data_IF_489727450327
#
_entry.id   IF_489727450327
#
_cell.length_a   1.000
_cell.length_b   1.000
_cell.length_c   1.000
_cell.angle_alpha   90.00
_cell.angle_beta   90.00
_cell.angle_gamma   90.00
#
_symmetry.space_group_name_H-M   'P 1'
#
loop_
_entity.id
_entity.type
_entity.pdbx_description
1 polymer ?
#
# COMPACT_ATOMS: atom_id res chain seq x y z
N UNK A 1 7.53 28.02 27.18
CA UNK A 1 6.47 26.69 26.65
C UNK A 1 5.45 25.99 27.74
N UNK A 2 4.33 26.04 27.23
CA UNK A 2 3.29 25.57 27.93
C UNK A 2 4.06 23.83 27.74
N UNK A 3 3.71 22.99 28.54
CA UNK A 3 3.76 21.39 28.58
C UNK A 3 2.91 20.76 27.97
N UNK A 4 3.14 20.55 26.49
CA UNK A 4 1.24 19.72 25.91
C UNK A 4 1.93 18.46 26.67
N UNK A 5 0.05 17.94 26.66
CA UNK A 5 0.10 16.58 27.19
C UNK A 5 0.33 15.93 26.06
N UNK A 6 1.17 14.95 26.16
CA UNK A 6 1.68 13.80 25.68
C UNK A 6 0.20 13.04 24.64
N UNK A 7 -0.61 12.61 25.00
CA UNK A 7 -2.19 12.48 24.78
C UNK A 7 -2.74 13.52 24.30
N UNK A 8 -2.29 14.84 23.93
CA UNK A 8 -3.61 15.38 23.08
C UNK A 8 -3.07 15.51 21.41
N UNK A 9 -4.00 15.23 20.41
CA UNK A 9 -3.89 15.03 19.20
C UNK A 9 -2.93 16.15 18.37
N UNK A 10 -1.81 15.58 18.10
CA UNK A 10 -0.68 16.53 16.99
C UNK A 10 -1.23 16.77 15.68
N UNK A 11 -1.52 15.30 14.77
CA UNK A 11 -2.19 15.45 13.77
C UNK A 11 -3.09 14.65 13.69
N UNK A 12 -4.31 15.55 12.86
CA UNK A 12 -5.53 14.94 12.12
C UNK A 12 -5.38 14.44 10.74
N UNK A 13 -5.56 13.28 10.50
CA UNK A 13 -5.65 12.59 8.85
C UNK A 13 -7.30 12.13 8.70
N UNK A 14 -7.15 12.40 7.79
CA UNK A 14 -8.71 11.93 6.57
C UNK A 14 -8.53 10.63 5.81
N UNK A 15 -9.32 9.61 6.14
CA UNK A 15 -8.70 9.00 5.71
C UNK A 15 -10.41 8.31 4.42
N UNK A 16 -10.27 7.82 3.25
CA UNK A 16 -11.41 7.32 2.64
C UNK A 16 -11.82 6.23 3.50
N UNK A 17 -13.00 6.55 4.37
CA UNK A 17 -13.75 5.46 5.04
C UNK A 17 -14.37 4.31 4.13
N UNK A 18 -14.75 3.15 4.32
CA UNK A 18 -15.82 2.14 3.69
C UNK A 18 -16.95 2.76 3.67
N UNK A 19 -17.55 3.70 4.74
CA UNK A 19 -18.60 3.86 4.97
C UNK A 19 -18.81 5.29 3.80
N UNK A 20 -18.41 5.89 2.87
CA UNK A 20 -18.27 6.68 1.98
C UNK A 20 -18.00 7.79 3.03
N UNK A 21 -18.00 8.68 4.44
CA UNK A 21 -17.79 10.04 4.55
C UNK A 21 -16.55 9.87 4.79
N UNK A 22 -14.94 10.43 4.91
CA UNK A 22 -13.93 10.16 5.27
C UNK A 22 -13.85 10.42 7.26
N UNK A 23 -13.43 9.86 7.57
CA UNK A 23 -12.70 9.68 9.08
C UNK A 23 -11.41 10.36 8.72
N UNK A 24 -11.81 11.42 10.38
CA UNK A 24 -10.15 12.08 10.69
C UNK A 24 -9.54 10.87 11.45
N UNK A 25 -8.27 10.58 11.54
CA UNK A 25 -7.55 9.88 12.41
C UNK A 25 -7.40 10.92 13.08
N UNK A 26 -7.29 10.60 14.37
CA UNK A 26 -6.45 11.46 15.28
C UNK A 26 -5.36 10.90 16.50
N UNK A 27 -3.85 11.27 15.35
CA UNK A 27 -2.67 11.07 16.05
C UNK A 27 -1.95 11.97 16.98
N UNK A 28 -1.79 11.30 18.69
CA UNK A 28 -1.40 12.29 19.06
C UNK A 28 0.44 12.33 19.40
N UNK A 29 0.44 12.37 20.24
CA UNK A 29 2.19 13.57 20.12
C UNK A 29 2.89 12.43 21.10
N UNK A 30 2.11 11.06 22.00
CA UNK A 30 2.65 10.38 22.46
C UNK A 30 2.91 9.09 21.02
N UNK A 31 2.01 8.73 20.34
CA UNK A 31 1.81 7.89 19.02
C UNK A 31 3.26 8.39 17.80
N UNK A 32 3.50 9.60 17.98
CA UNK A 32 4.75 9.84 17.16
C UNK A 32 6.04 10.10 17.68
N UNK A 33 5.98 10.01 19.17
CA UNK A 33 7.62 9.76 20.28
C UNK A 33 7.78 8.07 19.87
N UNK A 34 6.30 7.28 20.24
CA UNK A 34 6.67 5.86 20.10
C UNK A 34 6.93 5.14 18.67
N UNK A 35 6.30 6.28 17.30
CA UNK A 35 7.08 5.67 15.45
C UNK A 35 8.67 6.10 15.91
N UNK A 36 8.84 7.50 16.96
CA UNK A 36 10.68 7.54 16.55
C UNK A 36 11.22 6.37 17.86
N UNK A 37 10.94 5.92 18.62
CA UNK A 37 11.16 4.86 19.16
C UNK A 37 11.46 3.74 17.78
N UNK A 38 10.34 3.59 17.47
CA UNK A 38 10.90 2.25 16.17
C UNK A 38 11.65 2.46 15.63
N UNK A 39 11.64 4.09 15.20
CA UNK A 39 12.93 4.24 14.53
C UNK A 39 14.29 3.96 14.82
N UNK A 40 14.27 4.28 16.28
CA UNK A 40 15.75 4.52 17.19
C UNK A 40 16.39 3.02 16.95
N UNK A 41 15.68 1.94 17.84
CA UNK A 41 15.99 1.00 17.43
C UNK A 41 15.37 -0.10 16.25
N UNK A 42 15.27 0.19 14.94
CA UNK A 42 15.38 -0.13 13.52
C UNK A 42 16.86 0.33 13.15
N UNK A 43 17.66 -1.16 13.02
CA UNK A 43 19.26 -0.24 12.24
C UNK A 43 19.21 -0.38 11.03
N UNK A 44 18.09 -0.32 10.51
CA UNK A 44 17.87 -0.15 8.49
C UNK A 44 17.55 1.36 8.47
N UNK A 45 16.77 1.66 9.41
CA UNK A 45 16.12 3.15 9.04
C UNK A 45 17.22 4.47 9.74
N UNK A 46 18.66 4.30 9.38
CA UNK A 46 19.49 5.33 9.65
C UNK A 46 19.81 6.43 8.68
N UNK A 47 19.84 7.98 9.35
CA UNK A 47 19.71 8.75 8.84
C UNK A 47 21.07 9.58 9.14
N UNK A 48 21.46 10.53 7.94
CA UNK A 48 23.02 10.70 8.46
C UNK A 48 23.01 12.23 8.28
N UNK A 49 24.04 12.66 8.93
CA UNK A 49 24.46 14.61 8.51
C UNK A 49 24.31 15.18 7.12
N UNK A 50 23.34 15.70 6.82
CA UNK A 50 23.62 16.10 5.08
C UNK A 50 22.74 15.48 4.39
N UNK A 51 21.85 14.61 4.83
CA UNK A 51 20.55 13.44 4.06
C UNK A 51 19.98 14.64 4.30
N UNK A 52 19.08 14.32 2.73
CA UNK A 52 18.05 15.70 2.12
C UNK A 52 17.16 14.87 1.15
N UNK A 53 15.65 15.04 1.88
CA UNK A 53 14.64 14.42 1.82
C UNK A 53 13.71 14.72 1.02
N UNK A 54 13.28 14.09 -0.25
CA UNK A 54 12.30 14.59 -1.26
C UNK A 54 11.11 14.03 -1.19
N UNK A 55 10.33 14.69 -1.27
CA UNK A 55 8.89 14.48 -1.06
C UNK A 55 8.20 14.94 -2.05
N UNK A 56 7.63 14.36 -2.83
CA UNK A 56 6.11 14.67 -3.93
C UNK A 56 5.19 14.08 -3.53
N UNK A 57 4.75 13.72 -2.89
CA UNK A 57 3.43 13.04 -1.94
C UNK A 57 3.11 14.13 -1.72
N UNK A 58 1.18 14.33 -2.08
CA UNK A 58 0.59 15.19 -0.74
C UNK A 58 0.72 14.99 0.36
N UNK A 59 1.03 15.93 1.40
CA UNK A 59 1.16 16.53 2.72
C UNK A 59 0.01 16.25 3.65
N UNK A 60 -1.18 16.15 3.04
CA UNK A 60 -2.24 15.50 3.60
C UNK A 60 -2.44 14.19 3.79
N UNK A 61 -0.97 13.66 3.72
CA UNK A 61 -0.84 12.15 3.71
C UNK A 61 -0.25 11.80 4.30
N UNK A 62 -0.55 10.99 5.81
CA UNK A 62 1.02 10.06 6.51
C UNK A 62 2.02 10.24 6.06
N UNK A 63 2.45 9.10 4.88
CA UNK A 63 3.75 9.12 4.54
C UNK A 63 3.99 10.42 3.95
N UNK A 64 3.84 11.43 3.29
CA UNK A 64 4.73 12.95 3.27
C UNK A 64 5.09 13.48 4.78
N UNK A 65 3.87 13.25 5.13
CA UNK A 65 3.81 14.47 7.07
C UNK A 65 4.69 13.55 7.83
N UNK A 66 4.43 12.43 7.83
CA UNK A 66 5.67 11.53 8.90
C UNK A 66 6.87 11.73 8.60
N UNK A 67 7.23 11.38 7.28
CA UNK A 67 8.55 10.92 7.02
C UNK A 67 9.01 12.64 6.74
N UNK A 68 8.47 13.38 6.27
CA UNK A 68 8.73 14.98 6.84
C UNK A 68 9.20 15.57 8.15
N UNK A 69 8.50 15.14 9.14
CA UNK A 69 8.40 15.77 10.42
C UNK A 69 9.89 15.02 10.61
N UNK A 70 10.18 13.13 9.97
CA UNK A 70 10.77 12.58 10.77
C UNK A 70 11.78 13.19 10.37
N UNK A 71 12.44 13.26 9.43
CA UNK A 71 13.31 14.18 8.46
C UNK A 71 14.20 15.65 9.31
N UNK A 72 13.08 16.65 9.22
CA UNK A 72 13.39 17.27 10.54
C UNK A 72 14.02 17.48 11.78
N UNK A 73 12.98 16.26 12.64
CA UNK A 73 13.80 15.77 13.91
C UNK A 73 15.13 15.40 14.05
N UNK A 74 15.49 14.45 12.42
CA UNK A 74 16.49 14.12 12.76
C UNK A 74 17.81 15.12 11.93
N UNK A 75 17.27 16.49 11.98
CA UNK A 75 18.34 17.04 11.54
C UNK A 75 18.23 17.89 10.12
N UNK A 76 17.75 16.90 9.23
CA UNK A 76 17.36 16.54 7.22
C UNK A 76 17.08 17.83 6.72
N UNK A 77 17.51 18.53 5.90
CA UNK A 77 16.74 19.13 5.09
C UNK A 77 15.38 18.30 4.08
N UNK A 78 14.10 19.33 3.95
CA UNK A 78 13.22 18.75 3.29
C UNK A 78 13.09 19.05 1.78
N UNK A 79 13.16 18.97 1.07
CA UNK A 79 13.18 19.05 -0.42
C UNK A 79 11.25 18.94 -1.02
N UNK A 80 10.27 19.96 -0.93
CA UNK A 80 8.92 19.38 -1.46
C UNK A 80 8.74 19.66 -2.87
N UNK A 81 8.06 19.31 -3.52
CA UNK A 81 7.33 19.37 -4.80
C UNK A 81 5.95 19.61 -4.44
N UNK A 82 5.30 20.59 -4.86
CA UNK A 82 4.24 20.93 -4.86
C UNK A 82 3.14 20.02 -5.42
N UNK A 83 3.36 19.02 -6.42
CA UNK A 83 2.70 18.14 -6.56
C UNK A 83 3.54 16.90 -7.91
N UNK A 84 3.24 15.96 -7.79
CA UNK A 84 4.02 14.86 -8.51
C UNK A 84 4.11 14.89 -9.56
N UNK A 85 5.23 15.58 -10.40
CA UNK A 85 5.29 15.48 -11.67
C UNK A 85 6.60 14.60 -12.13
N UNK A 86 6.39 13.46 -12.88
CA UNK A 86 7.64 13.08 -13.15
C UNK A 86 9.15 13.70 -13.98
N UNK A 87 8.58 14.99 -14.94
CA UNK A 87 9.41 15.72 -15.22
C UNK A 87 10.52 16.30 -14.06
N UNK A 88 8.91 17.53 -13.33
CA UNK A 88 9.85 17.75 -12.24
C UNK A 88 10.63 17.20 -11.54
N UNK A 89 10.44 15.98 -10.97
CA UNK A 89 10.98 15.37 -9.94
C UNK A 89 12.16 14.62 -11.05
N UNK A 90 12.55 14.58 -11.64
CA UNK A 90 13.37 13.84 -12.35
C UNK A 90 14.47 15.46 -12.33
N UNK A 91 14.14 16.58 -12.56
CA UNK A 91 14.79 17.70 -12.71
C UNK A 91 15.30 17.97 -11.30
N UNK A 92 14.46 17.76 -10.18
CA UNK A 92 14.72 18.14 -8.79
C UNK A 92 15.74 17.27 -8.57
N UNK A 93 15.81 15.75 -8.47
CA UNK A 93 16.63 14.92 -8.09
C UNK A 93 18.19 15.08 -8.91
N UNK A 94 18.10 15.45 -10.00
CA UNK A 94 19.35 16.03 -10.95
C UNK A 94 20.05 17.37 -10.19
N UNK A 95 19.14 18.51 -10.12
CA UNK A 95 19.48 19.61 -9.30
C UNK A 95 19.99 19.71 -8.19
N UNK A 96 18.85 19.39 -6.94
CA UNK A 96 18.75 19.95 -5.87
C UNK A 96 19.40 18.08 -4.93
N UNK A 97 20.19 17.47 -6.00
CA UNK A 97 20.60 16.11 -5.15
C UNK A 97 19.90 15.70 -3.64
N UNK A 98 18.83 15.51 -3.88
CA UNK A 98 18.47 14.85 -2.66
C UNK A 98 18.91 13.06 -2.75
N UNK A 99 19.03 12.70 -1.65
CA UNK A 99 19.66 11.90 -0.91
C UNK A 99 18.81 10.65 -0.41
N UNK A 100 17.56 10.94 -0.10
CA UNK A 100 16.10 9.60 0.36
C UNK A 100 15.28 10.41 -0.64
N UNK A 101 14.08 9.77 -1.05
CA UNK A 101 13.13 9.78 -1.82
C UNK A 101 11.80 8.65 -0.89
N UNK A 102 10.39 9.01 -1.05
CA UNK A 102 9.32 7.83 -0.74
C UNK A 102 8.03 8.19 -2.09
N UNK A 103 8.38 7.12 -2.37
CA UNK A 103 7.28 6.89 -3.68
C UNK A 103 5.81 5.78 -3.40
N UNK A 104 4.86 6.03 -3.80
CA UNK A 104 3.77 5.19 -4.41
C UNK A 104 4.25 4.76 -5.54
N UNK A 105 3.86 3.13 -5.53
CA UNK A 105 4.67 1.82 -6.37
C UNK A 105 4.02 2.82 -8.10
N UNK A 106 2.35 3.29 -8.25
CA UNK A 106 2.29 4.32 -9.77
C UNK A 106 3.27 5.18 -10.21
N UNK A 107 3.92 6.01 -8.78
CA UNK A 107 4.74 7.20 -9.31
C UNK A 107 5.57 6.15 -9.51
N UNK A 108 6.58 5.36 -8.85
CA UNK A 108 7.92 4.77 -9.76
C UNK A 108 7.51 4.38 -11.51
N UNK A 109 6.22 3.71 -11.51
CA UNK A 109 5.88 4.01 -12.92
C UNK A 109 6.01 4.75 -13.84
N UNK A 110 5.31 5.36 -13.25
CA UNK A 110 5.25 6.96 -13.83
C UNK A 110 6.93 7.25 -14.26
N UNK A 111 7.81 7.70 -13.18
CA UNK A 111 8.83 8.15 -13.58
C UNK A 111 9.97 7.49 -14.36
N UNK A 112 9.71 5.85 -14.41
CA UNK A 112 10.44 5.15 -15.56
C UNK A 112 9.80 4.80 -16.39
N UNK A 113 8.55 5.25 -16.72
CA UNK A 113 8.08 5.12 -17.91
C UNK A 113 7.98 6.77 -18.93
N UNK A 114 8.66 8.06 -17.66
CA UNK A 114 8.46 9.10 -18.27
C UNK A 114 10.12 8.80 -19.48
N UNK A 115 9.79 9.77 -21.16
CA UNK A 115 10.99 9.63 -21.66
C UNK A 115 12.36 10.30 -21.36
N UNK A 116 13.00 11.30 -20.19
CA UNK A 116 13.84 11.75 -19.65
C UNK A 116 14.41 10.54 -18.59
N UNK A 117 13.68 9.50 -18.57
CA UNK A 117 13.99 8.73 -17.00
C UNK A 117 15.25 7.67 -17.64
N UNK A 118 15.81 7.31 -18.67
CA UNK A 118 16.56 6.97 -19.39
C UNK A 118 17.85 7.77 -19.39
N UNK A 119 17.85 8.72 -19.42
CA UNK A 119 18.82 10.16 -19.20
C UNK A 119 19.29 10.98 -17.87
N UNK A 120 18.11 10.06 -16.73
CA UNK A 120 18.22 10.91 -15.62
C UNK A 120 19.50 10.70 -14.93
N UNK A 121 19.98 11.71 -14.01
CA UNK A 121 20.80 11.01 -12.64
C UNK A 121 20.01 11.13 -11.36
N UNK A 122 19.95 9.74 -11.14
CA UNK A 122 19.52 9.38 -9.77
C UNK A 122 20.78 9.48 -9.00
N UNK A 123 21.79 9.20 -9.54
CA UNK A 123 23.10 9.25 -8.39
C UNK A 123 23.09 9.59 -7.00
N UNK A 124 22.57 10.54 -6.88
CA UNK A 124 22.91 10.97 -5.32
C UNK A 124 21.44 10.41 -4.42
N UNK A 125 20.37 9.42 -4.94
CA UNK A 125 19.99 8.86 -4.49
C UNK A 125 20.01 7.73 -3.68
N UNK A 126 20.82 7.44 -2.29
CA UNK A 126 21.42 6.16 -1.57
C UNK A 126 20.08 5.77 -0.76
N UNK A 127 18.89 5.72 -0.62
CA UNK A 127 17.63 5.31 -0.48
C UNK A 127 16.68 5.89 -1.01
N UNK A 128 15.74 5.30 -1.82
CA UNK A 128 14.44 5.00 -2.49
C UNK A 128 13.34 4.11 -1.52
N UNK A 129 12.72 5.26 -0.94
CA UNK A 129 11.59 4.28 -0.04
C UNK A 129 10.15 3.96 -0.88
N UNK A 130 9.46 2.91 -0.65
CA UNK A 130 8.53 3.21 -1.24
C UNK A 130 7.47 2.24 -0.27
N UNK A 131 5.57 2.87 -0.60
CA UNK A 131 4.76 2.61 0.37
C UNK A 131 3.25 2.54 -0.62
N UNK A 132 2.34 2.49 0.39
CA UNK A 132 1.12 3.19 -0.07
C UNK A 132 -0.21 2.02 -0.31
N UNK A 133 0.36 1.17 -1.53
CA UNK A 133 0.45 0.03 -2.01
C UNK A 133 1.08 -1.15 -2.27
N UNK A 134 0.95 -2.29 -2.29
CA UNK A 134 1.66 -3.04 -3.31
C UNK A 134 2.06 -3.06 -4.31
N UNK A 135 3.43 -3.51 -4.91
CA UNK A 135 4.02 -3.03 -5.82
C UNK A 135 4.00 -4.43 -7.14
N UNK A 136 4.50 -4.49 -8.23
CA UNK A 136 4.78 -5.67 -8.76
C UNK A 136 5.57 -6.45 -9.15
N UNK A 137 6.27 -7.14 -9.01
CA UNK A 137 7.59 -7.49 -8.94
C UNK A 137 8.20 -7.17 -10.71
N UNK A 138 8.05 -6.71 -11.70
CA UNK A 138 8.39 -6.02 -12.68
C UNK A 138 8.92 -4.96 -12.42
N UNK A 139 7.74 -4.33 -11.72
CA UNK A 139 8.44 -2.97 -11.73
C UNK A 139 9.33 -2.66 -10.25
N UNK A 140 9.47 -3.38 -9.30
CA UNK A 140 10.37 -3.30 -8.37
C UNK A 140 12.00 -4.11 -8.88
N UNK A 141 11.63 -4.93 -10.09
CA UNK A 141 12.45 -5.27 -10.60
C UNK A 141 13.48 -4.37 -11.37
N UNK A 142 12.65 -3.86 -12.31
CA UNK A 142 13.00 -2.60 -13.42
C UNK A 142 13.62 -1.18 -12.45
N UNK A 143 12.73 -1.18 -11.14
CA UNK A 143 13.24 0.14 -10.56
C UNK A 143 14.52 0.04 -9.57
N UNK A 144 14.70 -1.19 -9.23
CA UNK A 144 16.25 -1.41 -8.91
C UNK A 144 17.49 -1.42 -9.58
N UNK A 145 16.99 -1.90 -10.93
CA UNK A 145 17.68 -1.84 -11.75
C UNK A 145 18.40 -0.21 -12.73
N UNK A 146 17.14 0.47 -12.42
CA UNK A 146 17.51 1.80 -13.15
C UNK A 146 17.37 2.97 -12.44
N UNK A 147 17.41 2.60 -10.93
CA UNK A 147 17.52 4.00 -9.74
C UNK A 147 18.52 3.27 -9.09
N UNK A 148 19.79 3.81 -8.81
CA UNK A 148 20.82 3.84 -7.89
C UNK A 148 20.15 3.54 -6.45
N UNK A 149 21.29 2.91 -5.42
CA UNK A 149 21.11 3.28 -4.04
C UNK A 149 20.15 1.91 -3.56
N UNK A 150 19.87 2.21 -2.08
CA UNK A 150 18.88 0.71 -1.66
C UNK A 150 17.90 1.22 -1.46
N UNK A 151 16.50 -0.03 -1.59
CA UNK A 151 15.05 0.07 -1.36
C UNK A 151 14.77 -0.12 -0.08
N UNK A 152 13.66 0.14 0.40
CA UNK A 152 13.09 -0.15 1.20
C UNK A 152 11.31 0.30 1.37
N UNK A 153 10.92 -1.10 1.79
CA UNK A 153 9.16 -1.08 1.49
C UNK A 153 8.63 -0.92 3.09
N UNK A 154 8.17 0.33 3.44
CA UNK A 154 6.56 0.06 4.22
C UNK A 154 5.65 -0.24 3.84
N UNK A 155 4.71 -1.01 5.17
CA UNK A 155 3.53 -1.03 5.21
C UNK A 155 3.04 -0.69 6.02
N UNK A 156 1.90 0.21 6.22
CA UNK A 156 1.25 0.57 7.56
C UNK A 156 -0.16 1.15 7.38
N UNK A 157 -0.68 2.02 7.98
CA UNK A 157 -2.02 2.71 7.84
C UNK A 157 -1.85 4.33 8.88
N UNK A 158 -2.95 5.11 8.29
CA UNK A 158 -2.67 6.17 9.09
C UNK A 158 -3.09 6.01 10.60
N UNK A 159 -3.95 5.17 11.01
CA UNK A 159 -4.46 4.60 12.00
C UNK A 159 -3.71 3.73 13.01
N UNK A 160 -2.13 3.34 12.45
CA UNK A 160 -1.22 2.83 13.29
C UNK A 160 0.19 4.04 13.32
N UNK A 161 -0.24 4.99 12.95
CA UNK A 161 0.59 6.26 13.03
C UNK A 161 1.49 6.29 12.04
N UNK A 162 1.43 5.60 11.37
CA UNK A 162 2.94 4.99 10.68
C UNK A 162 3.21 3.52 10.11
N UNK A 163 4.15 3.38 9.94
CA UNK A 163 5.05 1.84 9.34
C UNK A 163 4.59 0.84 10.44
N UNK A 164 4.25 0.00 10.14
CA UNK A 164 3.96 -1.44 11.29
C UNK A 164 4.86 -2.96 10.79
N UNK A 165 5.10 -2.90 8.93
CA UNK A 165 6.53 -3.85 8.84
C UNK A 165 7.43 -2.77 8.02
N UNK A 166 8.51 -3.40 7.82
CA UNK A 166 9.57 -3.25 6.77
C UNK A 166 10.22 -4.10 6.21
N UNK A 167 10.27 -4.21 4.84
CA UNK A 167 11.04 -4.94 3.74
C UNK A 167 13.10 -3.71 3.93
N UNK A 168 13.36 -4.70 4.51
CA UNK A 168 14.91 -3.89 4.96
C UNK A 168 15.52 -4.07 3.11
N UNK A 169 16.58 -3.14 3.01
CA UNK A 169 17.67 -2.84 1.93
C UNK A 169 18.10 -3.97 1.60
N UNK A 170 18.72 -5.08 2.75
CA UNK A 170 19.06 -6.66 2.31
C UNK A 170 18.41 -7.52 1.92
N UNK A 171 16.61 -7.07 2.24
CA UNK A 171 16.08 -7.82 1.93
C UNK A 171 15.35 -7.99 0.03
N UNK A 172 15.77 -6.97 -0.31
CA UNK A 172 15.32 -6.38 -1.56
C UNK A 172 16.49 -7.56 -2.46
N UNK A 173 16.66 -8.50 -2.45
CA UNK A 173 17.30 -9.92 -3.35
C UNK A 173 16.41 -10.03 -4.25
N UNK A 174 16.66 -9.60 -5.66
CA UNK A 174 17.06 -10.12 -6.86
C UNK A 174 16.25 -11.35 -7.34
N UNK A 175 17.39 -12.23 -6.66
CA UNK A 175 17.61 -13.56 -7.09
C UNK A 175 16.42 -14.45 -5.64
N UNK A 176 16.11 -13.33 -4.98
CA UNK A 176 14.04 -14.13 -4.51
C UNK A 176 13.34 -13.22 -4.57
N UNK A 177 12.71 -13.69 -5.51
CA UNK A 177 11.66 -13.31 -6.00
C UNK A 177 10.35 -12.75 -4.56
N UNK A 178 10.29 -14.33 -3.54
CA UNK A 178 9.09 -13.87 -2.37
C UNK A 178 9.70 -13.05 -1.64
N UNK A 179 10.59 -12.45 -1.34
CA UNK A 179 11.14 -11.70 -0.70
C UNK A 179 10.56 -10.07 -0.93
N UNK A 180 10.85 -10.10 -2.81
CA UNK A 180 10.41 -8.98 -3.33
C UNK A 180 8.85 -8.49 -3.10
N UNK A 181 7.86 -9.79 -2.51
CA UNK A 181 6.62 -9.75 -2.46
C UNK A 181 6.21 -9.53 -1.27
N UNK A 182 6.68 -9.33 -0.33
CA UNK A 182 6.69 -9.49 1.28
C UNK A 182 6.69 -8.09 1.54
N UNK A 183 5.98 -8.16 2.59
CA UNK A 183 5.63 -6.21 3.17
C UNK A 183 6.87 -6.35 3.95
N UNK A 184 7.39 -7.22 4.40
CA UNK A 184 8.53 -7.25 5.33
C UNK A 184 8.46 -7.76 7.03
N UNK A 185 9.27 -7.51 7.66
CA UNK A 185 9.38 -7.55 9.03
C UNK A 185 8.57 -6.93 10.21
N UNK A 186 7.74 -7.04 11.21
CA UNK A 186 7.27 -6.30 12.23
C UNK A 186 8.36 -5.22 13.10
N UNK A 187 7.89 -3.92 12.83
CA UNK A 187 9.13 -2.94 13.25
C UNK A 187 8.95 -3.09 14.93
N UNK A 188 10.37 -2.67 15.48
CA UNK A 188 10.00 -2.88 17.15
C UNK A 188 8.91 -2.01 17.22
N UNK A 189 8.52 -2.76 18.53
CA UNK A 189 7.61 -2.40 19.47
C UNK A 189 6.09 -2.36 18.81
N UNK A 190 6.32 -2.92 17.51
CA UNK A 190 4.75 -3.31 16.52
C UNK A 190 4.25 -5.32 17.36
N UNK A 191 3.41 -5.77 17.36
CA UNK A 191 2.84 -6.77 17.48
C UNK A 191 1.64 -6.89 16.45
N UNK A 192 2.34 -8.08 16.06
CA UNK A 192 1.40 -8.52 14.88
C UNK A 192 0.63 -9.94 14.92
N UNK A 193 -0.41 -10.23 14.90
CA UNK A 193 -1.32 -11.34 14.89
C UNK A 193 -2.37 -11.40 13.42
N UNK A 194 -2.44 -12.50 12.84
CA UNK A 194 -2.78 -13.37 11.73
C UNK A 194 -4.12 -13.66 12.54
N UNK A 195 -5.60 -13.45 12.28
CA UNK A 195 -6.45 -14.33 13.27
C UNK A 195 -7.31 -14.60 12.22
N UNK A 196 -8.49 -15.82 12.48
CA UNK A 196 -9.52 -16.26 11.34
C UNK A 196 -10.84 -15.46 11.68
N UNK A 197 -11.67 -15.98 11.12
CA UNK A 197 -13.18 -15.23 11.35
C UNK A 197 -13.79 -14.95 12.55
N UNK A 198 -13.40 -16.26 13.81
CA UNK A 198 -13.44 -16.12 15.20
C UNK A 198 -12.38 -15.52 16.17
N UNK A 199 -11.47 -14.99 15.46
CA UNK A 199 -10.72 -14.09 16.08
C UNK A 199 -9.35 -15.54 16.91
N UNK A 200 -9.31 -15.91 16.12
CA UNK A 200 -8.44 -17.37 16.55
C UNK A 200 -7.04 -17.33 15.73
N UNK A 201 -5.88 -17.43 15.93
CA UNK A 201 -4.72 -17.03 15.92
C UNK A 201 -4.56 -18.03 14.68
N UNK A 202 -3.69 -18.05 13.69
CA UNK A 202 -3.20 -18.80 12.66
C UNK A 202 -2.17 -19.14 12.64
N UNK A 203 -1.69 -20.66 12.36
CA UNK A 203 -0.25 -20.57 12.10
C UNK A 203 -0.01 -20.12 10.52
N UNK A 204 1.51 -20.11 10.58
CA UNK A 204 2.19 -19.59 9.40
C UNK A 204 1.51 -20.23 8.03
N UNK A 205 1.81 -19.43 7.18
CA UNK A 205 1.08 -19.82 5.73
C UNK A 205 -0.28 -19.45 5.66
N UNK A 206 -1.40 -20.11 6.57
CA UNK A 206 -2.22 -19.69 6.27
C UNK A 206 -2.70 -17.73 6.55
N UNK A 207 -3.33 -17.75 5.34
CA UNK A 207 -4.41 -16.30 5.46
C UNK A 207 -5.33 -16.07 6.21
N UNK A 208 -5.37 -14.81 7.05
CA UNK A 208 -6.44 -14.26 7.89
C UNK A 208 -6.37 -12.72 7.92
N UNK A 209 -7.01 -12.06 8.81
CA UNK A 209 -7.07 -10.87 9.73
C UNK A 209 -5.99 -10.54 9.72
N UNK A 210 -5.18 -9.40 9.21
CA UNK A 210 -3.98 -9.08 10.50
C UNK A 210 -4.40 -8.08 11.44
N UNK A 211 -3.88 -8.45 12.79
CA UNK A 211 -4.20 -7.55 14.01
C UNK A 211 -2.87 -6.85 14.29
N UNK A 212 -3.06 -5.67 14.58
CA UNK A 212 -2.09 -4.26 14.90
C UNK A 212 -2.01 -4.15 16.42
N UNK A 213 -0.85 -4.84 17.05
CA UNK A 213 -1.25 -3.84 18.52
C UNK A 213 0.80 -3.19 18.67
N UNK A 214 0.41 -1.69 19.06
CA UNK A 214 1.47 -0.97 18.64
C UNK A 214 1.43 0.38 20.39
N UNK A 215 1.73 0.78 20.82
CA UNK A 215 1.91 2.15 21.94
C UNK A 215 1.36 2.81 20.43
N UNK A 216 1.97 3.34 19.74
CA UNK A 216 2.03 4.38 18.51
C UNK A 216 0.53 4.15 17.26
N UNK A 217 -0.58 2.73 17.73
CA UNK A 217 -2.03 3.33 17.67
C UNK A 217 -2.84 4.76 17.78
N UNK A 218 -2.52 5.45 16.80
CA UNK A 218 -3.69 6.40 16.80
C UNK A 218 -5.23 6.09 17.91
N UNK A 219 -5.23 7.78 18.50
CA UNK A 219 -6.00 7.40 19.58
C UNK A 219 -7.55 7.24 18.75
N UNK A 220 -7.85 6.92 17.95
CA UNK A 220 -8.95 6.84 17.13
C UNK A 220 -9.69 7.82 16.17
N UNK A 221 -10.94 7.43 15.87
CA UNK A 221 -11.34 8.68 14.88
C UNK A 221 -12.39 10.01 14.93
N UNK A 222 -11.95 10.96 14.84
CA UNK A 222 -12.34 12.25 15.77
C UNK A 222 -14.07 12.35 15.65
N UNK A 223 -14.97 12.51 16.59
CA UNK A 223 -16.30 12.55 16.89
C UNK A 223 -16.57 11.07 15.89
N UNK A 224 -16.06 9.82 16.41
CA UNK A 224 -16.49 8.91 16.12
C UNK A 224 -16.40 7.74 16.75
N UNK A 225 -16.65 7.77 18.34
CA UNK A 225 -16.40 6.88 19.24
C UNK A 225 -16.71 5.66 18.96
N UNK A 226 -18.14 5.61 18.51
CA UNK A 226 -18.67 3.98 18.18
C UNK A 226 -18.67 3.27 16.93
N UNK A 227 -17.49 3.90 15.90
CA UNK A 227 -16.85 3.46 14.86
C UNK A 227 -15.28 3.16 15.53
N UNK A 228 -15.00 3.79 16.38
CA UNK A 228 -13.67 3.40 16.88
C UNK A 228 -13.40 2.38 17.33
N UNK A 229 -14.54 2.48 18.44
CA UNK A 229 -14.67 0.83 19.35
C UNK A 229 -14.94 -0.41 18.35
N UNK A 230 -14.94 -0.43 17.06
CA UNK A 230 -14.86 -1.51 16.02
C UNK A 230 -13.98 -1.85 15.34
N UNK A 231 -13.18 -0.76 15.39
CA UNK A 231 -11.91 -0.85 14.47
C UNK A 231 -10.89 -1.45 15.79
N UNK A 232 -11.02 -0.42 17.07
CA UNK A 232 -9.76 -0.73 17.83
C UNK A 232 -10.35 -1.39 18.92
N UNK A 233 -10.09 -2.98 19.01
CA UNK A 233 -10.64 -3.92 20.27
C UNK A 233 -9.78 -4.50 20.97
N UNK A 234 -9.65 -4.42 22.45
CA UNK A 234 -8.88 -5.02 23.03
C UNK A 234 -7.55 -4.76 22.86
N UNK A 235 -6.61 -3.38 22.70
CA UNK A 235 -6.46 -2.93 22.32
C UNK A 235 -5.23 -3.33 21.02
N UNK A 236 -6.08 -4.23 20.11
CA UNK A 236 -5.75 -4.44 18.85
C UNK A 236 -6.52 -3.49 17.82
N UNK A 237 -5.31 -3.42 16.67
CA UNK A 237 -6.04 -2.53 15.41
C UNK A 237 -6.50 -3.61 14.47
N UNK A 238 -7.86 -3.73 14.21
CA UNK A 238 -8.31 -4.28 12.79
C UNK A 238 -7.92 -3.27 11.90
N UNK A 239 -6.99 -4.49 10.69
CA UNK A 239 -6.38 -3.69 10.04
C UNK A 239 -7.20 -3.41 8.86
N UNK A 240 -8.53 -4.39 8.74
CA UNK A 240 -9.08 -5.13 7.37
C UNK A 240 -8.46 -5.58 6.50
N UNK A 241 -6.61 -5.68 6.42
CA UNK A 241 -5.96 -6.60 5.67
C UNK A 241 -5.97 -7.81 5.53
N UNK A 242 -6.19 -8.55 4.68
CA UNK A 242 -5.71 -10.10 4.68
C UNK A 242 -4.56 -10.22 4.61
N UNK A 243 -3.99 -10.99 5.26
CA UNK A 243 -1.99 -11.44 5.34
C UNK A 243 -1.81 -12.74 5.89
N UNK A 244 -0.96 -13.14 5.69
CA UNK A 244 -0.37 -14.23 5.97
C UNK A 244 1.32 -13.62 6.29
N UNK A 245 2.14 -14.72 7.53
CA UNK A 245 3.40 -14.84 7.99
C UNK A 245 3.69 -16.16 7.07
N UNK A 246 5.33 -15.85 6.89
CA UNK A 246 5.80 -17.34 6.32
C UNK A 246 6.74 -17.55 7.58
N UNK A 247 7.24 -18.96 7.30
CA UNK A 247 8.08 -19.53 7.87
C UNK A 247 9.64 -18.72 8.68
N UNK A 248 10.01 -17.71 7.64
CA UNK A 248 11.16 -16.95 7.92
C UNK A 248 10.53 -15.73 8.63
N UNK A 249 9.40 -15.44 8.59
CA UNK A 249 8.70 -14.40 9.46
C UNK A 249 8.24 -13.19 8.94
N UNK A 250 8.94 -13.13 7.18
CA UNK A 250 8.30 -12.30 6.09
C UNK A 250 6.26 -12.30 6.66
N UNK A 251 5.92 -11.30 6.16
CA UNK A 251 4.43 -10.46 6.34
C UNK A 251 4.69 -10.49 4.94
N UNK A 252 3.27 -11.01 4.16
CA UNK A 252 2.82 -10.89 2.91
C UNK A 252 1.34 -10.40 2.89
N UNK A 253 0.90 -9.16 1.88
CA UNK A 253 -0.35 -8.76 2.17
C UNK A 253 -1.04 -9.11 1.04
N UNK A 254 -2.29 -10.01 1.10
CA UNK A 254 -2.91 -11.02 -0.13
C UNK A 254 -4.48 -9.56 -0.31
N UNK A 255 -5.02 -9.17 0.20
CA UNK A 255 -5.88 -8.49 0.17
C UNK A 255 -6.92 -7.51 1.15
N UNK A 256 -7.39 -6.90 1.21
CA UNK A 256 -8.41 -5.63 1.59
C UNK A 256 -9.37 -6.90 1.76
N UNK A 257 -9.95 -6.97 3.18
CA UNK A 257 -11.18 -8.01 3.62
C UNK A 257 -12.23 -7.52 2.30
N UNK A 258 -12.72 -6.16 2.74
CA UNK A 258 -13.81 -5.45 1.80
C UNK A 258 -13.78 -5.85 0.10
N UNK A 259 -12.28 -5.87 -0.27
CA UNK A 259 -12.34 -6.39 -1.93
C UNK A 259 -11.98 -7.90 -1.78
N UNK A 260 -12.08 -8.62 -0.94
CA UNK A 260 -11.98 -10.13 -1.31
C UNK A 260 -13.59 -10.38 -1.96
N UNK A 261 -13.46 -11.27 -3.00
CA UNK A 261 -14.60 -11.94 -3.46
C UNK A 261 -14.72 -13.23 -2.74
N UNK A 262 -16.38 -13.42 -2.65
CA UNK A 262 -16.85 -14.53 -2.05
C UNK A 262 -17.52 -15.15 -3.22
N UNK A 263 -17.14 -16.65 -4.02
CA UNK A 263 -17.81 -17.18 -5.34
C UNK A 263 -18.07 -18.39 -4.96
N UNK A 264 -18.57 -18.72 -5.01
CA UNK A 264 -19.34 -20.16 -4.62
C UNK A 264 -18.50 -20.69 -3.02
N UNK A 265 -18.93 -19.93 -2.23
CA UNK A 265 -18.00 -20.01 -0.86
C UNK A 265 -16.60 -19.58 -0.58
N UNK A 266 -16.18 -19.90 -1.95
CA UNK A 266 -14.21 -19.43 -2.00
C UNK A 266 -13.95 -18.28 -1.66
N UNK A 267 -12.96 -17.74 -0.96
CA UNK A 267 -11.89 -16.75 -0.74
C UNK A 267 -11.29 -16.62 -2.19
N UNK A 268 -11.79 -15.23 -2.60
CA UNK A 268 -11.25 -14.92 -4.04
C UNK A 268 -10.09 -13.41 -3.92
N UNK A 269 -9.11 -13.88 -3.41
CA UNK A 269 -7.99 -12.59 -3.35
C UNK A 269 -7.77 -11.37 -4.94
N UNK A 270 -8.27 -9.99 -4.69
CA UNK A 270 -8.26 -9.49 -6.08
C UNK A 270 -7.24 -9.29 -6.65
N UNK A 271 -6.07 -9.00 -5.74
CA UNK A 271 -4.93 -9.13 -5.92
C UNK A 271 -4.16 -10.35 -6.26
N UNK A 272 -4.38 -11.01 -6.17
CA UNK A 272 -3.99 -12.28 -7.12
C UNK A 272 -4.25 -12.59 -8.64
N UNK A 273 -5.40 -12.20 -9.05
CA UNK A 273 -5.81 -11.98 -10.19
C UNK A 273 -5.36 -11.17 -10.84
N UNK A 274 -5.01 -9.54 -10.70
CA UNK A 274 -4.51 -8.76 -10.42
C UNK A 274 -3.23 -8.68 -11.01
N UNK A 275 -2.88 -9.68 -10.29
CA UNK A 275 -1.17 -10.07 -10.30
C UNK A 275 -0.89 -10.73 -11.74
N UNK A 276 -1.52 -11.62 -11.83
CA UNK A 276 -1.28 -12.34 -13.36
C UNK A 276 -2.02 -11.31 -14.35
N UNK A 277 -2.78 -10.71 -14.49
CA UNK A 277 -3.68 -9.92 -15.60
C UNK A 277 -2.34 -8.61 -15.64
N UNK A 278 -1.54 -8.90 -14.64
CA UNK A 278 -0.61 -7.35 -15.13
C UNK A 278 0.73 -8.09 -16.16
N UNK A 279 1.03 -9.24 -15.81
CA UNK A 279 1.62 -10.22 -16.29
C UNK A 279 1.91 -10.31 -17.79
N UNK A 280 0.27 -9.93 -18.41
CA UNK A 280 -0.11 -9.69 -20.21
C UNK A 280 1.08 -8.52 -20.40
N UNK A 281 1.58 -8.82 -21.99
CA UNK A 281 2.49 -7.62 -22.18
C UNK A 281 1.52 -6.17 -22.41
N UNK A 282 -0.17 -6.36 -23.25
CA UNK A 282 -0.82 -5.44 -23.80
C UNK A 282 -1.38 -4.58 -22.48
N UNK A 283 -1.18 -5.10 -21.32
CA UNK A 283 -1.77 -4.38 -19.78
C UNK A 283 -1.25 -3.57 -19.26
N UNK A 284 -1.66 -2.20 -19.02
CA UNK A 284 -1.18 -0.78 -18.54
C UNK A 284 -1.19 -1.38 -16.84
N UNK A 285 -2.44 -1.68 -16.73
CA UNK A 285 -3.21 -1.61 -15.36
C UNK A 285 -4.68 -2.77 -15.52
N UNK A 286 -4.21 -3.48 -14.04
CA UNK A 286 -5.70 -3.92 -13.97
C UNK A 286 -6.74 -3.82 -12.68
N UNK A 287 -7.36 -3.91 -12.26
CA UNK A 287 -8.21 -3.85 -11.41
C UNK A 287 -9.42 -4.91 -11.28
N UNK A 288 -10.18 -5.98 -9.98
CA UNK A 288 -10.18 -7.06 -10.05
C UNK A 288 -11.46 -6.65 -9.08
N UNK A 289 -12.87 -6.92 -9.09
CA UNK A 289 -13.58 -6.69 -8.06
C UNK A 289 -14.83 -8.09 -8.21
N UNK A 290 -15.39 -8.04 -7.46
CA UNK A 290 -16.93 -9.06 -7.19
C UNK A 290 -18.01 -8.54 -7.80
N UNK A 291 -18.24 -8.32 -8.65
CA UNK A 291 -20.10 -8.25 -9.15
C UNK A 291 -20.86 -9.43 -9.03
N UNK A 292 -22.26 -9.05 -8.09
CA UNK A 292 -23.23 -9.91 -8.13
C UNK A 292 -23.49 -10.90 -9.33
N UNK A 293 -23.56 -12.40 -8.40
CA UNK A 293 -24.02 -13.29 -9.74
C UNK A 293 -25.23 -14.67 -8.89
N UNK A 294 -25.89 -14.72 -9.75
CA UNK A 294 -27.07 -15.25 -9.06
C UNK A 294 -26.93 -17.00 -8.63
N UNK A 295 -25.79 -17.73 -9.20
CA UNK A 295 -25.18 -18.92 -9.07
C UNK A 295 -24.24 -19.19 -7.89
N UNK A 296 -23.26 -17.53 -7.79
CA UNK A 296 -22.14 -18.10 -6.91
C UNK A 296 -21.90 -16.96 -5.84
N UNK A 297 -23.07 -15.98 -5.92
CA UNK A 297 -23.03 -15.27 -4.60
C UNK A 297 -22.33 -13.71 -5.43
N UNK A 298 -21.46 -13.85 -5.51
CA UNK A 298 -19.66 -13.30 -6.55
C UNK A 298 -19.65 -13.87 -7.33
N UNK A 299 -19.45 -13.07 -8.70
CA UNK A 299 -18.56 -13.24 -9.78
C UNK A 299 -17.28 -12.62 -9.97
N UNK A 300 -16.38 -12.84 -10.54
CA UNK A 300 -14.68 -12.13 -10.75
C UNK A 300 -15.07 -11.55 -12.29
N UNK A 301 -14.97 -10.20 -11.96
CA UNK A 301 -15.20 -9.23 -13.15
C UNK A 301 -13.18 -8.09 -13.29
N UNK A 302 -12.66 -8.66 -14.47
CA UNK A 302 -11.46 -8.02 -14.63
C UNK A 302 -11.62 -6.20 -15.44
N UNK A 303 -11.52 -5.15 -14.85
CA UNK A 303 -11.41 -3.79 -15.10
C UNK A 303 -9.71 -3.79 -15.26
N UNK A 304 -9.65 -3.29 -16.96
CA UNK A 304 -7.83 -3.50 -17.64
C UNK A 304 -8.14 -1.88 -18.22
N UNK A 305 -6.87 -1.49 -18.60
CA UNK A 305 -6.23 -0.66 -19.18
C UNK A 305 -5.43 -0.98 -19.69
N UNK A 306 -4.95 -0.68 -21.31
CA UNK A 306 -4.49 -1.50 -22.07
C UNK A 306 -3.25 0.01 -22.43
N UNK A 307 -1.73 -0.70 -23.11
CA UNK A 307 -1.24 0.58 -23.38
C UNK A 307 -1.57 0.43 -24.47
N UNK A 308 -0.61 1.65 -24.27
CA UNK A 308 -1.11 2.96 -25.44
C UNK A 308 -0.35 2.00 -26.87
N UNK A 309 -2.12 1.77 -28.18
CA UNK A 309 -1.40 1.37 -29.26
C UNK A 309 -1.60 -0.28 -29.58
N UNK A 310 -1.64 -1.10 -28.29
CA UNK A 310 -1.99 -2.10 -28.27
C UNK A 310 -4.02 -2.65 -28.42
N UNK A 311 -3.65 -4.06 -28.51
CA UNK A 311 -5.22 -4.54 -28.74
C UNK A 311 -4.93 -5.27 -28.49
N UNK A 312 -6.49 -6.16 -27.50
CA UNK A 312 -6.57 -7.31 -26.36
C UNK A 312 -7.87 -7.50 -26.05
N UNK A 313 -8.40 -9.11 -27.10
CA UNK A 313 -10.00 -9.23 -26.64
C UNK A 313 -9.95 -9.72 -25.10
N UNK A 314 -11.23 -10.04 -25.05
CA UNK A 314 -11.08 -10.57 -23.92
C UNK A 314 -10.85 -12.16 -23.85
N UNK A 315 -11.14 -12.74 -24.49
CA UNK A 315 -10.85 -13.90 -24.72
C UNK A 315 -9.31 -14.36 -25.08
N UNK A 316 -8.26 -13.76 -25.71
CA UNK A 316 -7.44 -13.84 -25.13
C UNK A 316 -6.59 -13.66 -23.69
N UNK A 317 -7.31 -12.55 -23.05
CA UNK A 317 -7.10 -12.52 -21.27
C UNK A 317 -7.23 -13.34 -20.86
N UNK A 318 -8.24 -13.82 -20.85
CA UNK A 318 -8.88 -15.01 -20.35
C UNK A 318 -7.97 -16.11 -20.31
N UNK A 319 -7.39 -16.64 -21.52
CA UNK A 319 -6.72 -17.72 -21.93
C UNK A 319 -4.89 -17.76 -21.45
N UNK A 320 -4.81 -15.88 -20.83
CA UNK A 320 -3.62 -15.79 -20.37
C UNK A 320 -3.42 -16.26 -19.09
N UNK A 321 -5.04 -16.16 -18.38
CA UNK A 321 -4.93 -16.34 -16.73
C UNK A 321 -5.17 -17.70 -16.75
N UNK A 322 -5.13 -18.57 -18.05
CA UNK A 322 -5.81 -20.24 -17.86
C UNK A 322 -4.20 -20.70 -17.36
N UNK A 323 -4.06 -21.81 -16.91
CA UNK A 323 -3.25 -22.37 -16.17
C UNK A 323 -2.19 -21.33 -15.06
N UNK A 324 -2.26 -20.27 -15.37
CA UNK A 324 -2.32 -19.26 -14.25
C UNK A 324 -2.64 -19.38 -13.10
N UNK A 325 -4.02 -19.44 -12.89
CA UNK A 325 -4.94 -19.30 -11.76
C UNK A 325 -5.68 -20.81 -12.02
N UNK A 326 -6.13 -20.92 -10.38
CA UNK A 326 -6.98 -21.66 -10.45
C UNK A 326 -8.60 -21.36 -10.64
N UNK A 327 -9.19 -22.24 -11.34
CA UNK A 327 -9.97 -21.95 -12.37
C UNK A 327 -11.46 -21.31 -11.83
N UNK A 328 -11.85 -21.33 -10.46
CA UNK A 328 -12.69 -20.78 -9.74
C UNK A 328 -12.31 -19.41 -9.45
N UNK A 329 -10.54 -19.16 -9.73
CA UNK A 329 -10.02 -17.42 -9.73
C UNK A 329 -10.16 -16.76 -11.02
N UNK A 330 -10.86 -17.30 -12.24
CA UNK A 330 -10.56 -16.73 -13.25
C UNK A 330 -11.89 -15.88 -13.77
N UNK A 331 -11.72 -14.73 -13.95
CA UNK A 331 -12.28 -13.63 -14.43
C UNK A 331 -13.63 -14.05 -15.02
N UNK A 332 -15.13 -13.50 -14.83
CA UNK A 332 -16.07 -14.39 -15.61
C UNK A 332 -16.36 -13.68 -16.60
N UNK A 333 -16.09 -12.28 -16.84
CA UNK A 333 -15.92 -10.85 -17.54
C UNK A 333 -14.97 -9.79 -17.84
N UNK A 334 -14.20 -9.35 -18.73
CA UNK A 334 -13.36 -8.40 -19.21
C UNK A 334 -13.73 -7.33 -19.44
N UNK A 335 -13.99 -5.93 -18.93
CA UNK A 335 -14.15 -4.27 -19.08
C UNK A 335 -12.98 -3.72 -19.30
N UNK A 336 -12.87 -3.84 -20.63
CA UNK A 336 -11.50 -2.25 -21.10
C UNK A 336 -11.72 -0.88 -21.08
N UNK A 337 -11.29 -0.01 -20.17
CA UNK A 337 -11.32 1.39 -19.65
C UNK A 337 -10.44 2.55 -20.08
N UNK A 338 -10.83 3.70 -20.22
CA UNK A 338 -9.66 4.57 -20.59
C UNK A 338 -9.06 4.93 -19.28
N UNK A 339 -9.52 5.12 -18.48
CA UNK A 339 -8.49 5.43 -16.96
C UNK A 339 -9.65 4.55 -15.78
N UNK A 340 -8.87 4.52 -14.59
CA UNK A 340 -9.74 4.14 -13.05
C UNK A 340 -9.96 5.08 -12.35
N UNK A 341 -10.89 4.86 -11.18
CA UNK A 341 -11.73 6.17 -10.73
C UNK A 341 -10.07 5.77 -9.65
N UNK A 342 -9.81 7.09 -9.11
CA UNK A 342 -8.86 7.46 -8.19
C UNK A 342 -9.53 8.21 -6.89
N UNK A 343 -8.58 7.41 -6.04
CA UNK A 343 -8.47 8.29 -4.78
C UNK A 343 -7.59 9.25 -4.40
N UNK A 344 -7.99 10.29 -3.94
CA UNK A 344 -7.10 11.42 -3.69
C UNK A 344 -5.89 11.14 -3.21
N UNK A 345 -5.75 9.79 -2.85
CA UNK A 345 -4.00 9.47 -2.34
C UNK A 345 -3.50 9.14 -3.66
N UNK A 346 -4.03 8.87 -4.91
CA UNK A 346 -3.48 8.13 -6.10
C UNK A 346 -3.96 6.45 -6.45
N UNK A 347 -4.62 6.13 -5.28
CA UNK A 347 -5.13 4.72 -5.20
C UNK A 347 -6.06 4.28 -6.21
N UNK A 348 -6.51 2.90 -6.66
CA UNK A 348 -7.96 2.47 -7.75
C UNK A 348 -9.01 2.93 -6.80
N UNK A 349 -10.13 3.52 -6.63
CA UNK A 349 -11.08 3.39 -5.85
C UNK A 349 -12.17 2.08 -6.48
N UNK A 350 -11.74 0.93 -6.13
CA UNK A 350 -12.48 -0.34 -6.04
C UNK A 350 -13.68 0.02 -6.13
N UNK A 351 -13.92 0.45 -4.87
CA UNK A 351 -15.62 1.30 -4.28
C UNK A 351 -16.57 1.46 -5.53
N UNK A 352 -15.88 2.75 -6.45
CA UNK A 352 -16.47 3.13 -7.14
C UNK A 352 -16.80 2.46 -8.50
N UNK A 353 -15.80 1.37 -9.01
CA UNK A 353 -15.79 0.74 -10.25
C UNK A 353 -16.66 -0.64 -9.93
N UNK A 354 -17.02 -1.02 -8.48
CA UNK A 354 -17.84 -1.95 -7.93
C UNK A 354 -19.49 -1.32 -7.74
N UNK A 355 -20.09 0.21 -7.72
CA UNK A 355 -20.82 1.02 -7.20
C UNK A 355 -22.09 0.65 -8.61
N UNK A 356 -21.42 0.41 -9.88
CA UNK A 356 -23.22 0.13 -10.67
C UNK A 356 -23.80 -1.03 -10.99
N UNK A 357 -22.57 -2.08 -10.07
CA UNK A 357 -23.00 -3.18 -10.33
C UNK A 357 -24.00 -3.43 -9.02
N UNK A 358 -23.83 -2.79 -7.88
CA UNK A 358 -24.20 -3.21 -6.31
C UNK A 358 -25.48 -2.45 -5.95
N UNK A 359 -25.86 -1.36 -7.17
CA UNK A 359 -26.77 0.09 -7.16
C UNK A 359 -28.60 -1.13 -6.51
N UNK A 360 -28.46 -1.91 -6.82
CA UNK A 360 -29.73 -2.53 -6.71
C UNK A 360 -29.72 -3.63 -5.27
N UNK A 361 -28.52 -3.58 -4.85
CA UNK A 361 -27.86 -5.34 -3.61
C UNK A 361 -26.92 -4.63 -3.01
N UNK A 362 -27.13 -5.01 -1.44
CA UNK A 362 -26.58 -4.95 -0.39
C UNK A 362 -25.39 -6.01 -0.81
N UNK A 363 -23.86 -5.55 -0.71
CA UNK A 363 -22.85 -6.50 -0.56
C UNK A 363 -22.80 -6.87 0.64
N UNK A 364 -23.16 -8.40 0.85
CA UNK A 364 -22.52 -8.98 1.82
C UNK A 364 -21.41 -9.66 2.53
N UNK A 365 -20.37 -8.88 2.07
CA UNK A 365 -18.82 -9.19 2.71
C UNK A 365 -19.21 -8.62 4.07
N UNK A 366 -18.77 -9.39 4.75
CA UNK A 366 -18.91 -9.12 6.82
C UNK A 366 -17.08 -9.15 6.87
#
# INVERSE_FOLDING_TARGET
PAMLGMDLGAIQLYTSGTTGAPKGVVITHDNLNHMRLCEHFEPALQWFEGDRFLVALPNFHLLAIGLSLQSIYNGMAVLVERTFDPAAVIRSIATRRPTITVFAPAMIQMLLDHPDSGHADFSSLRLTMYAGSAISLGLIKRAIAQIPGEFMQFYGATETSGAVTLLRPTEHDLADERKLKACGRPLPLMELRIVDGNGRTLPDGEPGELLIRSPSLASGYWNRPEYTDTVFVDGWYHSGDIAYRDADGLYYIHDRLKDMIVSGGENIYSTEVESVLSTHPAVAAAAVIGVPDERWGEAVKACVILRQGMQLSEAELLEHCRGRLAGYKLPKSVEFMASFPMTGSGKIAKKDLRAPFWAAQDRSVA
#
